data_IF_197963432965
#
_entry.id   IF_197963432965
#
_cell.length_a   1.000
_cell.length_b   1.000
_cell.length_c   1.000
_cell.angle_alpha   90.00
_cell.angle_beta   90.00
_cell.angle_gamma   90.00
#
_symmetry.space_group_name_H-M   'P 1'
#
loop_
_entity.id
_entity.type
_entity.pdbx_description
1 polymer ?
#
# COMPACT_ATOMS: atom_id res chain seq x y z
N UNK A 1 4.73 -4.90 18.64
CA UNK A 1 3.18 -3.79 18.21
C UNK A 1 3.76 -3.11 16.59
N UNK A 2 2.52 -3.11 15.99
CA UNK A 2 2.79 -2.40 14.24
C UNK A 2 3.40 -0.81 15.11
N UNK A 3 4.36 -0.56 14.09
CA UNK A 3 5.18 0.43 14.35
C UNK A 3 4.77 1.63 12.86
N UNK A 4 4.40 0.98 11.78
CA UNK A 4 4.21 2.03 10.63
C UNK A 4 3.66 0.67 9.45
N UNK A 5 3.32 1.11 8.13
CA UNK A 5 3.47 0.22 7.01
C UNK A 5 4.62 0.13 6.46
N UNK A 6 5.16 -1.20 6.70
CA UNK A 6 6.37 -1.78 5.80
C UNK A 6 6.02 -1.63 4.33
N UNK A 7 4.99 -1.96 3.68
CA UNK A 7 5.09 -1.73 2.41
C UNK A 7 3.29 -1.75 2.06
N UNK A 8 2.91 -1.44 0.81
CA UNK A 8 1.56 -1.96 0.05
C UNK A 8 2.26 -2.72 -0.84
N UNK A 9 1.53 -3.69 -1.40
CA UNK A 9 1.91 -4.69 -2.61
C UNK A 9 0.42 -4.87 -3.63
N UNK A 10 1.32 -4.58 -4.86
CA UNK A 10 0.54 -4.65 -6.14
C UNK A 10 0.60 -5.81 -6.35
N UNK A 11 -0.44 -6.90 -7.74
CA UNK A 11 -0.29 -7.92 -8.04
C UNK A 11 -0.57 -7.41 -9.59
N UNK A 12 0.15 -7.55 -10.52
CA UNK A 12 0.02 -7.22 -11.93
C UNK A 12 0.43 -8.72 -13.14
N UNK A 13 -0.08 -9.05 -14.22
CA UNK A 13 0.65 -9.77 -15.11
C UNK A 13 1.97 -9.80 -15.61
N UNK A 14 2.85 -8.91 -15.37
CA UNK A 14 4.19 -8.54 -15.90
C UNK A 14 4.52 -7.72 -14.85
N UNK A 15 5.86 -7.68 -14.39
CA UNK A 15 7.10 -7.61 -13.38
C UNK A 15 7.36 -6.02 -14.24
N UNK A 16 7.79 -6.32 -15.29
CA UNK A 16 8.12 -5.49 -16.32
C UNK A 16 7.40 -4.37 -16.52
N UNK A 17 6.11 -4.68 -17.06
CA UNK A 17 5.74 -3.59 -17.06
C UNK A 17 4.88 -2.90 -16.10
N UNK A 18 4.54 -3.68 -14.67
CA UNK A 18 4.98 -3.17 -13.77
C UNK A 18 5.66 -2.10 -13.61
N UNK A 19 6.90 -2.51 -13.40
CA UNK A 19 7.93 -1.51 -12.96
C UNK A 19 7.82 -0.37 -13.96
N UNK A 20 7.79 -0.31 -15.11
CA UNK A 20 8.16 0.61 -16.46
C UNK A 20 7.06 1.65 -16.35
N UNK A 21 5.54 1.44 -15.46
CA UNK A 21 4.45 1.91 -14.65
C UNK A 21 4.70 3.13 -14.04
N UNK A 22 4.94 2.03 -12.33
CA UNK A 22 5.46 2.94 -11.63
C UNK A 22 6.82 3.62 -11.69
N UNK A 23 7.75 3.00 -12.59
CA UNK A 23 8.42 4.23 -12.89
C UNK A 23 8.59 5.53 -13.01
N UNK A 24 7.41 5.30 -14.27
CA UNK A 24 7.20 6.44 -15.03
C UNK A 24 6.32 7.39 -13.80
N UNK A 25 4.94 6.57 -13.17
CA UNK A 25 4.48 7.46 -12.26
C UNK A 25 5.21 7.88 -11.17
N UNK A 26 5.97 6.92 -10.39
CA UNK A 26 6.64 7.98 -8.91
C UNK A 26 7.51 8.86 -9.83
N UNK A 27 8.35 8.53 -10.81
CA UNK A 27 9.89 9.36 -11.71
C UNK A 27 10.76 9.23 -10.79
N UNK A 28 11.06 7.65 -10.87
CA UNK A 28 11.90 6.89 -10.02
C UNK A 28 12.44 5.57 -10.44
N UNK A 29 13.47 4.80 -10.16
CA UNK A 29 14.23 3.74 -10.41
C UNK A 29 13.86 3.18 -8.83
N UNK A 30 13.37 1.68 -9.58
CA UNK A 30 13.04 0.41 -8.29
C UNK A 30 14.26 0.58 -7.61
N UNK A 31 14.36 0.04 -6.64
CA UNK A 31 15.56 -0.21 -5.89
C UNK A 31 16.25 -1.54 -5.29
N UNK A 32 15.17 -2.19 -5.97
CA UNK A 32 15.57 -3.62 -5.73
C UNK A 32 14.63 -4.71 -6.41
N UNK A 33 15.29 -5.49 -6.56
CA UNK A 33 14.33 -6.50 -8.21
C UNK A 33 14.97 -7.80 -7.27
N UNK A 34 13.78 -8.42 -7.36
CA UNK A 34 13.93 -10.61 -6.99
C UNK A 34 12.98 -11.37 -7.85
N UNK A 35 13.57 -12.22 -7.70
CA UNK A 35 12.82 -13.66 -8.21
C UNK A 35 12.44 -14.64 -7.18
N UNK A 36 11.46 -14.93 -6.44
CA UNK A 36 11.43 -16.01 -5.87
C UNK A 36 11.19 -17.62 -6.87
N UNK A 37 11.52 -18.67 -6.12
CA UNK A 37 11.46 -20.01 -7.07
C UNK A 37 9.59 -20.63 -6.78
N UNK A 38 9.56 -20.33 -5.57
CA UNK A 38 7.82 -20.30 -5.50
C UNK A 38 6.96 -19.99 -6.86
N UNK A 39 7.66 -19.03 -7.61
CA UNK A 39 7.06 -18.54 -8.93
C UNK A 39 6.98 -17.12 -9.15
N UNK A 40 7.65 -16.12 -8.33
CA UNK A 40 7.14 -14.87 -8.52
C UNK A 40 8.29 -14.02 -9.11
N UNK A 41 7.86 -13.23 -9.42
CA UNK A 41 8.89 -11.51 -9.83
C UNK A 41 8.62 -10.77 -8.93
N UNK A 42 9.46 -9.68 -8.28
CA UNK A 42 8.80 -8.05 -7.56
C UNK A 42 10.46 -8.08 -7.99
N UNK A 43 9.84 -6.07 -8.10
CA UNK A 43 10.06 -5.25 -7.79
C UNK A 43 10.14 -4.41 -6.76
N UNK A 44 10.75 -3.60 -6.31
CA UNK A 44 10.63 -2.94 -4.67
C UNK A 44 10.85 -1.26 -5.28
N UNK A 45 10.38 -0.34 -4.97
CA UNK A 45 10.65 1.33 -4.75
C UNK A 45 10.22 1.52 -3.12
N UNK A 46 11.83 2.32 -2.42
CA UNK A 46 11.33 2.41 -1.77
C UNK A 46 11.51 3.74 -1.61
N UNK A 47 10.65 4.15 -0.83
CA UNK A 47 9.97 5.62 -0.33
C UNK A 47 10.22 6.03 1.14
N UNK A 48 9.97 7.38 0.95
CA UNK A 48 10.59 7.92 2.60
C UNK A 48 9.72 7.32 3.84
N UNK A 49 8.67 7.23 3.59
CA UNK A 49 7.68 6.58 4.75
C UNK A 49 7.37 4.99 4.45
N UNK A 50 7.72 4.32 3.33
CA UNK A 50 7.20 3.41 3.06
C UNK A 50 8.13 2.87 1.87
N UNK A 51 7.55 1.43 1.37
CA UNK A 51 8.00 0.66 0.28
C UNK A 51 6.71 0.89 -0.50
N UNK A 52 6.82 0.77 -1.81
CA UNK A 52 6.10 0.10 -2.83
C UNK A 52 6.52 -1.29 -3.53
N UNK A 53 5.79 -2.43 -3.57
CA UNK A 53 6.26 -3.93 -4.18
C UNK A 53 5.02 -3.84 -4.72
N UNK A 54 5.66 -4.05 -6.27
CA UNK A 54 4.88 -4.84 -7.24
C UNK A 54 5.18 -6.23 -7.60
N UNK A 55 4.23 -7.05 -7.77
CA UNK A 55 4.35 -8.86 -7.72
C UNK A 55 4.19 -9.27 -9.33
N UNK A 56 4.56 -10.13 -9.67
CA UNK A 56 3.86 -10.76 -10.86
C UNK A 56 4.63 -12.50 -10.86
N UNK A 57 3.17 -13.07 -10.97
CA UNK A 57 3.43 -14.79 -11.40
C UNK A 57 4.72 -14.75 -11.89
N UNK A 58 5.72 -16.00 -12.08
CA UNK A 58 6.92 -16.48 -12.92
C UNK A 58 7.07 -17.54 -12.74
N UNK A 59 7.03 -18.02 -14.44
CA UNK A 59 6.99 -19.98 -14.17
C UNK A 59 5.76 -20.29 -13.57
N UNK A 60 6.56 -21.41 -13.11
CA UNK A 60 5.04 -22.26 -12.18
C UNK A 60 5.86 -22.73 -10.85
N UNK A 61 4.57 -22.82 -9.89
CA UNK A 61 5.00 -23.16 -8.63
C UNK A 61 3.39 -22.47 -7.89
N UNK A 62 3.44 -22.77 -5.95
CA UNK A 62 2.28 -22.59 -5.59
C UNK A 62 2.12 -20.98 -5.52
N UNK A 63 2.81 -19.77 -5.52
CA UNK A 63 2.86 -18.63 -5.39
C UNK A 63 2.58 -17.96 -7.42
N UNK A 64 3.33 -18.58 -7.92
CA UNK A 64 2.50 -18.11 -9.50
C UNK A 64 1.29 -18.85 -9.56
N UNK A 65 1.07 -19.48 -9.18
CA UNK A 65 -0.73 -20.15 -8.72
C UNK A 65 -1.79 -19.18 -8.37
N UNK A 66 -1.32 -18.86 -7.34
CA UNK A 66 -2.06 -18.13 -6.02
C UNK A 66 -1.94 -16.32 -6.97
N UNK A 67 -0.90 -15.84 -7.41
CA UNK A 67 -0.96 -14.49 -7.96
C UNK A 67 -1.89 -14.70 -9.16
N UNK A 68 -1.91 -15.49 -10.16
CA UNK A 68 -2.90 -16.10 -11.39
C UNK A 68 -4.39 -15.85 -10.70
N UNK A 69 -4.86 -16.80 -9.69
CA UNK A 69 -5.83 -16.44 -9.01
C UNK A 69 -6.40 -15.49 -8.64
N UNK A 70 -4.84 -14.21 -8.16
CA UNK A 70 -5.70 -13.04 -7.80
C UNK A 70 -6.31 -12.14 -9.10
N UNK A 71 -5.28 -12.19 -9.88
CA UNK A 71 -5.51 -11.45 -11.15
C UNK A 71 -6.84 -12.14 -11.39
N UNK A 72 -7.40 -13.04 -11.79
CA UNK A 72 -8.27 -13.45 -12.72
C UNK A 72 -9.30 -13.14 -11.73
N UNK A 73 -9.76 -12.95 -10.31
CA UNK A 73 -10.64 -12.52 -9.84
C UNK A 73 -11.07 -11.49 -9.18
N UNK A 74 -9.73 -10.58 -9.31
CA UNK A 74 -9.93 -9.44 -9.14
C UNK A 74 -9.19 -8.33 -10.04
N UNK A 75 -8.71 -8.65 -10.83
CA UNK A 75 -7.74 -7.80 -11.92
C UNK A 75 -6.41 -7.80 -11.34
N UNK A 76 -5.39 -7.01 -12.28
CA UNK A 76 -4.07 -6.30 -11.16
C UNK A 76 -4.76 -5.46 -10.35
N UNK A 77 -3.72 -4.86 -9.42
CA UNK A 77 -3.69 -4.03 -8.34
C UNK A 77 -3.28 -4.35 -7.18
N UNK A 78 -3.80 -2.97 -6.36
CA UNK A 78 -3.21 -2.97 -4.48
C UNK A 78 -4.06 -4.36 -4.48
N UNK A 79 -3.27 -5.42 -3.37
CA UNK A 79 -3.69 -6.79 -2.88
C UNK A 79 -3.40 -6.81 -1.51
N UNK A 80 -2.81 -6.27 -1.18
CA UNK A 80 -2.25 -6.38 0.45
C UNK A 80 -1.89 -4.71 0.93
N UNK A 81 -1.50 -4.94 2.27
CA UNK A 81 -1.32 -4.28 3.52
C UNK A 81 0.19 -4.92 4.31
N UNK A 82 1.51 -4.66 4.34
CA UNK A 82 1.85 -5.46 5.00
C UNK A 82 2.77 -3.86 5.88
N UNK A 83 2.39 -4.43 7.48
CA UNK A 83 2.76 -3.89 8.51
C UNK A 83 3.87 -4.13 9.38
N UNK A 84 4.57 -2.98 9.11
CA UNK A 84 6.19 -2.81 9.93
C UNK A 84 5.92 -3.52 11.78
N UNK A 85 6.69 -3.97 11.76
CA UNK A 85 6.90 -4.42 13.68
C UNK A 85 8.36 -4.86 14.12
N UNK A 86 8.58 -4.39 15.46
CA UNK A 86 10.13 -4.87 15.48
C UNK A 86 10.05 -6.16 16.54
N UNK A 87 9.00 -6.67 16.44
CA UNK A 87 8.84 -8.34 16.78
C UNK A 87 7.70 -8.95 16.51
N UNK A 88 7.86 -9.91 15.58
CA UNK A 88 6.53 -10.37 14.86
C UNK A 88 6.06 -11.93 15.60
N UNK A 89 7.25 -12.46 16.26
CA UNK A 89 6.23 -13.02 18.05
C UNK A 89 5.29 -12.26 18.33
N UNK A 90 6.25 -11.52 19.16
CA UNK A 90 5.14 -10.73 20.10
C UNK A 90 3.87 -10.55 19.51
N UNK A 91 3.75 -9.89 17.82
CA UNK A 91 2.98 -9.08 17.57
C UNK A 91 1.45 -9.95 17.46
N UNK A 92 2.02 -11.58 16.59
CA UNK A 92 1.55 -12.44 16.93
C UNK A 92 0.64 -12.98 17.80
N UNK A 93 1.32 -13.16 18.73
CA UNK A 93 0.84 -13.10 20.34
C UNK A 93 -0.53 -11.60 20.48
N UNK A 94 -0.44 -10.93 20.12
CA UNK A 94 -0.93 -10.14 20.69
C UNK A 94 -2.10 -10.15 19.21
N UNK A 95 -2.18 -10.19 18.26
CA UNK A 95 -2.68 -10.61 17.08
C UNK A 95 -3.89 -11.51 17.42
N UNK A 96 -3.42 -12.79 18.16
CA UNK A 96 -4.14 -13.93 18.49
C UNK A 96 -5.01 -13.42 19.20
N UNK A 97 -4.76 -13.13 20.78
CA UNK A 97 -5.14 -12.46 21.76
C UNK A 97 -6.41 -11.30 21.36
N UNK A 98 -6.38 -10.70 20.36
CA UNK A 98 -7.94 -10.11 19.76
C UNK A 98 -8.31 -10.82 18.59
N UNK A 99 -8.39 -11.93 18.22
CA UNK A 99 -9.09 -12.92 17.59
C UNK A 99 -8.74 -12.35 16.32
N UNK A 100 -7.71 -11.93 15.90
CA UNK A 100 -6.96 -11.40 14.27
C UNK A 100 -7.12 -12.84 13.53
N UNK A 101 -6.62 -13.70 14.64
CA UNK A 101 -6.31 -15.60 13.79
C UNK A 101 -5.00 -15.76 12.96
N UNK A 102 -3.83 -14.84 13.88
CA UNK A 102 -2.50 -15.23 12.68
C UNK A 102 -2.00 -16.52 12.63
N UNK A 103 -1.74 -16.63 11.30
CA UNK A 103 -0.72 -18.07 10.62
C UNK A 103 0.62 -17.86 11.44
N UNK A 104 1.09 -18.92 11.54
CA UNK A 104 2.77 -18.78 12.09
C UNK A 104 3.62 -18.38 11.24
N UNK A 105 4.23 -17.83 12.41
CA UNK A 105 5.34 -16.87 11.50
C UNK A 105 6.76 -17.68 10.59
N UNK A 106 6.81 -17.13 9.45
CA UNK A 106 7.25 -17.51 8.15
C UNK A 106 8.49 -16.83 8.40
N UNK A 107 10.02 -17.24 7.86
CA UNK A 107 10.94 -16.28 7.88
C UNK A 107 11.12 -16.30 6.03
N UNK A 108 11.43 -15.39 5.35
CA UNK A 108 11.33 -15.14 4.39
C UNK A 108 12.70 -14.31 4.19
N UNK A 109 13.19 -14.61 2.68
CA UNK A 109 14.83 -13.70 1.94
C UNK A 109 14.27 -13.55 0.11
N UNK A 110 15.23 -12.71 -0.02
CA UNK A 110 15.28 -11.73 -1.64
C UNK A 110 16.50 -11.34 -1.38
N UNK A 111 16.86 -12.10 -2.91
CA UNK A 111 18.26 -11.89 -3.27
C UNK A 111 18.21 -10.76 -4.78
N UNK A 112 18.62 -9.77 -4.68
CA UNK A 112 18.89 -8.65 -6.00
C UNK A 112 19.85 -9.28 -6.44
N UNK A 113 19.77 -9.54 -8.23
CA UNK A 113 20.73 -10.42 -8.80
C UNK A 113 21.64 -9.17 -8.99
N UNK A 114 20.89 -7.91 -9.38
CA UNK A 114 22.39 -6.71 -9.82
C UNK A 114 23.26 -6.64 -8.79
N UNK A 115 22.73 -6.73 -7.72
CA UNK A 115 24.07 -6.20 -6.43
C UNK A 115 24.04 -7.33 -5.63
N UNK A 116 23.58 -8.69 -6.19
CA UNK A 116 24.24 -9.99 -5.51
C UNK A 116 23.97 -9.77 -3.70
N UNK A 117 23.01 -8.72 -2.88
CA UNK A 117 22.81 -8.43 -1.38
C UNK A 117 21.44 -9.13 -1.88
N UNK A 118 21.37 -9.76 -0.39
CA UNK A 118 20.18 -10.38 0.32
C UNK A 118 19.82 -9.42 1.34
N UNK A 119 18.20 -9.52 1.72
CA UNK A 119 17.18 -9.07 2.27
C UNK A 119 16.64 -10.07 3.38
N UNK A 120 16.66 -10.22 5.24
CA UNK A 120 15.82 -11.16 5.23
C UNK A 120 15.02 -10.82 6.16
N UNK A 121 13.49 -11.59 6.34
CA UNK A 121 12.46 -11.16 7.49
C UNK A 121 11.85 -12.09 7.73
N UNK A 122 10.87 -12.11 8.86
CA UNK A 122 10.12 -12.91 9.53
C UNK A 122 8.98 -12.08 9.11
N UNK A 123 7.28 -12.97 8.73
CA UNK A 123 6.26 -12.37 8.62
C UNK A 123 5.59 -13.52 9.70
N UNK A 124 4.02 -12.71 9.75
CA UNK A 124 2.65 -13.54 9.87
C UNK A 124 1.84 -12.70 9.02
N UNK A 125 1.19 -13.63 8.71
CA UNK A 125 -0.23 -13.49 8.00
C UNK A 125 -1.58 -13.21 8.86
N UNK A 126 -2.31 -12.83 8.49
CA UNK A 126 -3.96 -12.45 9.65
C UNK A 126 -4.44 -13.14 8.48
N UNK A 127 -5.74 -13.98 9.15
CA UNK A 127 -6.85 -14.36 8.35
C UNK A 127 -7.87 -13.35 8.08
N UNK A 128 -8.40 -13.72 6.53
CA UNK A 128 -8.80 -12.75 5.64
C UNK A 128 -10.16 -12.68 6.25
N UNK A 129 -10.62 -13.33 7.00
CA UNK A 129 -12.58 -13.29 7.14
C UNK A 129 -12.19 -11.98 8.61
N UNK A 130 -11.45 -12.32 9.49
CA UNK A 130 -11.16 -11.80 10.30
C UNK A 130 -10.50 -10.44 10.37
N UNK A 131 -10.49 -9.61 8.96
CA UNK A 131 -9.59 -8.51 8.63
C UNK A 131 -10.89 -8.16 7.83
N UNK A 132 -11.89 -8.69 7.64
CA UNK A 132 -12.80 -8.35 6.73
C UNK A 132 -12.72 -8.22 5.14
N UNK A 133 -11.86 -9.34 4.84
CA UNK A 133 -11.46 -9.52 3.13
C UNK A 133 -10.29 -8.75 2.93
N UNK A 134 -9.77 -7.76 3.94
CA UNK A 134 -8.34 -7.35 3.11
C UNK A 134 -7.18 -7.80 3.43
N UNK A 135 -6.39 -8.57 3.08
CA UNK A 135 -5.16 -8.93 3.07
C UNK A 135 -4.12 -8.23 4.06
N UNK A 136 -3.82 -8.73 5.31
CA UNK A 136 -2.99 -8.00 6.28
C UNK A 136 -2.20 -8.72 6.67
N UNK A 137 -0.56 -8.60 6.55
CA UNK A 137 0.60 -9.08 7.18
C UNK A 137 1.35 -7.97 7.92
N UNK A 138 2.07 -9.10 9.15
CA UNK A 138 3.38 -7.88 10.02
C UNK A 138 4.24 -8.36 9.62
N UNK A 139 4.86 -7.67 9.45
CA UNK A 139 6.79 -8.07 9.11
C UNK A 139 7.92 -7.49 10.26
N UNK A 140 9.02 -8.24 10.36
CA UNK A 140 10.13 -7.89 11.16
C UNK A 140 11.23 -7.95 10.30
N UNK A 141 11.69 -7.01 9.59
CA UNK A 141 13.34 -6.82 8.76
C UNK A 141 14.21 -7.02 9.89
N UNK A 142 14.92 -8.38 9.17
CA UNK A 142 16.22 -8.43 9.99
C UNK A 142 17.30 -7.39 9.45
N UNK A 143 18.12 -6.88 10.55
CA UNK A 143 19.42 -6.46 10.29
C UNK A 143 21.07 -6.25 10.14
N UNK A 144 21.36 -6.24 9.32
CA UNK A 144 21.34 -4.86 8.43
C UNK A 144 20.61 -5.00 6.86
N UNK A 145 19.10 -4.22 6.71
CA UNK A 145 18.37 -4.28 5.43
C UNK A 145 19.29 -3.51 4.39
N UNK A 146 19.42 -3.82 2.87
CA UNK A 146 20.33 -2.94 2.42
C UNK A 146 19.18 -2.57 1.46
N UNK A 147 17.91 -2.29 1.52
CA UNK A 147 17.14 -1.73 1.06
C UNK A 147 17.09 -0.63 1.98
N UNK A 148 17.17 0.75 1.31
CA UNK A 148 17.85 1.81 1.95
C UNK A 148 17.25 3.09 1.32
N UNK A 149 16.48 4.32 1.46
CA UNK A 149 15.52 5.28 0.99
C UNK A 149 16.36 6.13 0.24
N UNK A 150 16.97 6.79 -0.97
CA UNK A 150 17.45 7.55 -1.51
C UNK A 150 16.16 8.40 -1.86
N UNK A 151 16.93 10.15 -1.39
CA UNK A 151 16.27 11.03 -2.05
C UNK A 151 15.62 11.24 -3.17
N UNK A 152 14.35 11.73 -3.25
CA UNK A 152 13.53 11.73 -4.78
C UNK A 152 14.36 12.94 -5.09
N UNK A 153 14.27 12.59 -6.65
CA UNK A 153 14.29 14.45 -7.34
C UNK A 153 13.16 15.32 -7.32
N UNK A 154 13.21 16.22 -7.01
CA UNK A 154 12.07 17.37 -7.23
C UNK A 154 11.28 17.13 -7.65
N UNK A 155 11.11 16.57 -8.70
CA UNK A 155 10.18 16.47 -9.40
C UNK A 155 8.99 14.63 -9.48
N UNK A 156 9.67 14.33 -8.55
CA UNK A 156 9.67 12.70 -8.13
C UNK A 156 8.59 12.60 -6.99
N UNK A 157 7.99 11.64 -7.02
CA UNK A 157 7.04 11.23 -5.49
C UNK A 157 7.90 10.85 -4.73
N UNK A 158 7.56 11.71 -3.47
CA UNK A 158 8.45 10.94 -2.38
C UNK A 158 8.31 10.33 -1.21
N UNK A 159 6.89 10.22 -1.11
CA UNK A 159 6.33 9.25 0.25
C UNK A 159 4.89 8.79 -0.25
N UNK A 160 4.14 7.81 0.35
CA UNK A 160 2.71 7.43 0.60
C UNK A 160 2.10 7.96 1.36
N UNK A 161 0.92 8.95 1.05
CA UNK A 161 0.40 9.86 2.13
C UNK A 161 -0.80 9.07 2.55
N UNK A 162 -1.42 8.07 2.05
CA UNK A 162 -2.24 7.57 2.76
C UNK A 162 -2.70 6.38 1.85
N UNK A 163 -3.20 5.32 1.98
CA UNK A 163 -4.25 4.19 1.69
C UNK A 163 -5.53 4.19 1.75
N UNK A 164 -5.92 4.20 0.65
CA UNK A 164 -7.50 4.20 1.26
C UNK A 164 -8.38 3.12 0.80
N UNK A 165 -9.35 2.26 1.79
CA UNK A 165 -10.10 0.95 2.06
C UNK A 165 -11.62 1.60 2.13
N UNK A 166 -12.11 1.25 1.19
CA UNK A 166 -13.65 0.86 1.42
C UNK A 166 -14.53 0.43 2.50
N UNK A 167 -14.97 0.61 3.03
CA UNK A 167 -15.84 -0.01 3.66
C UNK A 167 -17.33 -0.08 3.56
N UNK A 168 -18.19 -1.35 4.33
CA UNK A 168 -19.93 -1.36 3.85
C UNK A 168 -20.13 -1.26 5.41
N UNK A 169 -18.89 -0.84 6.29
CA UNK A 169 -19.61 -1.18 8.01
C UNK A 169 -18.59 -0.28 8.64
N UNK A 170 -18.66 1.29 8.51
CA UNK A 170 -17.56 1.97 9.12
C UNK A 170 -17.21 1.56 11.18
N UNK A 171 -17.63 1.37 11.63
CA UNK A 171 -17.70 0.91 12.79
C UNK A 171 -16.65 -0.65 13.36
N UNK A 172 -17.06 -1.74 12.45
CA UNK A 172 -16.65 -2.70 12.09
C UNK A 172 -14.95 -2.84 11.51
N UNK A 173 -15.18 -1.52 10.51
CA UNK A 173 -13.37 -1.44 9.85
C UNK A 173 -13.11 -0.53 11.21
N UNK A 174 -13.41 0.62 11.93
CA UNK A 174 -13.08 1.07 13.14
C UNK A 174 -12.56 0.41 14.21
N UNK A 175 -13.19 -0.98 14.74
CA UNK A 175 -12.82 -1.54 15.51
C UNK A 175 -11.41 -2.75 15.22
N UNK A 176 -11.48 -2.70 13.60
CA UNK A 176 -10.34 -3.75 13.44
C UNK A 176 -9.25 -2.86 13.30
N UNK A 177 -9.28 -1.59 12.69
CA UNK A 177 -8.19 -1.12 12.59
C UNK A 177 -7.45 -0.34 13.91
N UNK A 178 -8.34 0.18 14.60
CA UNK A 178 -8.18 1.21 15.92
C UNK A 178 -8.01 -0.03 17.07
N UNK A 179 -8.90 -0.72 17.48
CA UNK A 179 -8.71 -1.82 18.56
C UNK A 179 -8.04 -2.97 18.84
N UNK A 180 -7.83 -3.73 17.41
CA UNK A 180 -7.44 -4.68 17.10
C UNK A 180 -6.34 -4.95 16.49
N UNK A 181 -6.19 -3.93 15.34
CA UNK A 181 -4.44 -3.60 14.91
C UNK A 181 -3.66 -2.72 15.97
N UNK A 182 -4.44 -2.12 16.60
CA UNK A 182 -4.03 -0.96 17.30
C UNK A 182 -2.98 0.27 17.15
N UNK A 183 -3.30 0.95 15.68
CA UNK A 183 -3.83 2.02 15.08
C UNK A 183 -3.80 2.96 15.98
N UNK A 184 -3.48 4.21 15.84
CA UNK A 184 -3.83 5.68 16.68
C UNK A 184 -5.20 6.22 15.79
N UNK A 185 -6.01 6.01 16.10
CA UNK A 185 -7.98 6.92 15.67
C UNK A 185 -7.03 8.44 15.74
N UNK A 186 -7.03 8.98 14.77
CA UNK A 186 -6.81 10.31 14.73
C UNK A 186 -8.16 11.33 14.26
N UNK A 187 -8.87 11.16 12.85
CA UNK A 187 -10.09 12.00 12.52
C UNK A 187 -11.56 10.99 12.64
N UNK A 188 -12.75 10.94 12.21
CA UNK A 188 -13.63 10.40 12.05
C UNK A 188 -14.82 12.42 11.39
N UNK A 189 -14.89 12.08 10.08
CA UNK A 189 -15.52 13.31 9.75
C UNK A 189 -16.84 12.56 8.69
N UNK A 190 -17.67 12.91 8.62
CA UNK A 190 -18.66 12.35 7.91
C UNK A 190 -18.99 13.88 6.71
N UNK A 191 -19.63 13.84 5.78
CA UNK A 191 -19.78 15.02 4.72
C UNK A 191 -21.14 14.87 3.63
N UNK A 192 -22.45 14.85 3.97
CA UNK A 192 -23.26 14.64 3.68
C UNK A 192 -23.63 15.27 1.76
N UNK A 193 -23.07 16.17 1.50
CA UNK A 193 -22.31 17.04 0.37
C UNK A 193 -21.38 16.09 -0.95
N UNK A 194 -20.84 15.13 -0.21
CA UNK A 194 -19.91 14.37 -0.80
C UNK A 194 -20.43 12.62 -0.54
N UNK A 195 -21.47 12.87 0.52
CA UNK A 195 -22.07 10.99 0.70
C UNK A 195 -20.99 10.67 1.11
N UNK A 196 -20.39 11.06 2.15
CA UNK A 196 -19.54 10.15 2.42
C UNK A 196 -18.70 10.36 4.41
N UNK A 197 -18.37 9.25 4.84
CA UNK A 197 -17.90 9.20 5.83
C UNK A 197 -16.47 8.43 5.64
N UNK A 198 -15.60 9.48 5.91
CA UNK A 198 -13.82 9.37 6.19
C UNK A 198 -13.90 8.91 8.11
N UNK A 199 -12.93 7.93 8.03
CA UNK A 199 -11.95 7.85 9.02
C UNK A 199 -10.80 7.50 8.79
N UNK A 200 -9.86 8.25 10.16
CA UNK A 200 -8.39 8.14 9.66
C UNK A 200 -7.67 7.85 10.51
N UNK A 201 -6.64 6.45 10.22
CA UNK A 201 -5.89 5.73 11.14
C UNK A 201 -4.50 5.83 11.21
N UNK A 202 -3.54 6.79 11.75
CA UNK A 202 -1.94 6.67 11.97
C UNK A 202 -1.26 5.13 11.79
N UNK A 203 -0.15 5.33 10.65
CA UNK A 203 0.25 3.92 10.45
C UNK A 203 1.45 4.15 10.31
N UNK A 204 2.54 4.73 11.50
CA UNK A 204 3.82 5.48 11.06
C UNK A 204 4.04 6.80 10.40
N UNK A 205 4.68 6.98 9.44
CA UNK A 205 4.44 8.17 8.84
C UNK A 205 3.44 8.78 7.81
N UNK A 206 2.40 7.51 7.47
CA UNK A 206 1.42 7.45 6.67
C UNK A 206 0.01 7.19 7.35
N UNK A 207 -0.70 7.65 6.27
CA UNK A 207 -2.47 7.36 7.60
C UNK A 207 -3.35 5.80 6.52
N UNK A 208 -4.27 5.39 7.53
CA UNK A 208 -5.06 4.43 6.43
C UNK A 208 -6.08 5.23 6.27
N UNK A 209 -7.03 5.39 5.40
CA UNK A 209 -8.37 6.14 5.33
C UNK A 209 -9.37 5.20 5.08
N UNK A 210 -10.68 5.23 6.02
CA UNK A 210 -11.05 4.32 5.71
C UNK A 210 -12.50 5.06 5.18
N UNK A 211 -13.12 4.56 3.95
CA UNK A 211 -14.35 5.38 3.01
C UNK A 211 -15.20 4.80 3.26
N UNK A 212 -16.75 5.15 3.77
CA UNK A 212 -17.99 4.85 3.97
C UNK A 212 -18.64 5.47 2.77
N UNK A 213 -19.33 5.19 1.77
CA UNK A 213 -20.77 5.97 1.45
C UNK A 213 -22.20 6.07 2.09
N UNK A 214 -22.51 6.64 2.48
CA UNK A 214 -23.43 7.17 3.63
C UNK A 214 -24.95 6.75 3.08
N UNK A 215 -25.05 6.99 1.99
CA UNK A 215 -26.44 6.21 1.16
C UNK A 215 -26.32 5.26 0.90
N UNK A 216 -24.96 4.26 0.90
CA UNK A 216 -25.37 2.65 0.57
C UNK A 216 -25.90 1.68 2.22
N UNK A 217 -25.92 2.81 3.16
CA UNK A 217 -26.29 1.95 4.45
C UNK A 217 -25.28 1.24 4.98
N UNK A 218 -25.20 0.38 5.94
CA UNK A 218 -24.15 -0.98 6.43
C UNK A 218 -24.58 -1.76 6.25
N UNK A 219 -23.70 -2.54 5.54
CA UNK A 219 -23.84 -3.97 4.62
C UNK A 219 -22.71 -4.75 5.49
N UNK A 220 -22.94 -6.00 5.21
CA UNK A 220 -21.80 -7.15 5.53
C UNK A 220 -20.54 -7.06 4.64
N UNK A 221 -20.58 -7.10 3.56
CA UNK A 221 -20.15 -7.53 1.85
C UNK A 221 -18.13 -7.13 3.28
N UNK A 222 -17.29 -7.89 2.20
CA UNK A 222 -16.01 -7.48 2.61
C UNK A 222 -15.47 -5.92 2.53
N UNK A 223 -14.64 -5.36 3.09
CA UNK A 223 -13.94 -4.04 3.03
C UNK A 223 -13.25 -4.46 2.17
N UNK A 224 -12.63 -3.45 1.00
CA UNK A 224 -11.73 -3.69 -0.28
C UNK A 224 -10.84 -2.09 -0.21
N UNK A 225 -9.51 -2.59 -0.53
CA UNK A 225 -8.37 -1.76 -0.91
C UNK A 225 -9.07 -1.37 -2.08
N UNK A 226 -8.69 0.37 -1.81
CA UNK A 226 -9.58 1.19 -3.52
C UNK A 226 -8.28 1.57 -3.88
N UNK A 227 -7.39 2.98 -3.00
CA UNK A 227 -6.54 3.49 -3.75
C UNK A 227 -5.21 3.97 -3.03
N UNK A 228 -4.50 4.38 -3.64
CA UNK A 228 -3.35 5.61 -2.99
C UNK A 228 -2.93 6.69 -3.68
N UNK A 229 -3.00 7.70 -2.17
CA UNK A 229 -2.55 8.96 -3.01
C UNK A 229 -1.12 9.50 -2.49
N UNK A 230 -0.23 9.79 -2.97
CA UNK A 230 1.11 10.15 -3.18
C UNK A 230 1.84 11.90 -3.22
N UNK A 231 2.65 11.78 -2.28
CA UNK A 231 2.95 12.97 -1.78
C UNK A 231 4.09 13.66 -2.70
N UNK A 232 4.21 14.75 -3.42
CA UNK A 232 4.53 15.44 -4.20
C UNK A 232 5.49 16.49 -3.29
N UNK A 233 6.80 16.50 -3.81
CA UNK A 233 7.50 18.09 -2.65
C UNK A 233 6.81 18.76 -3.97
N UNK A 234 7.22 18.63 -5.08
CA UNK A 234 6.92 20.01 -6.34
C UNK A 234 5.70 19.09 -7.33
N UNK A 235 4.51 19.57 -6.68
CA UNK A 235 3.09 18.92 -7.49
C UNK A 235 3.11 19.76 -8.84
N UNK A 236 3.11 20.45 -9.33
CA UNK A 236 3.92 21.51 -10.80
C UNK A 236 4.77 20.57 -11.58
N UNK A 237 6.07 20.43 -11.02
CA UNK A 237 7.05 19.64 -11.91
C UNK A 237 6.87 18.17 -11.62
N UNK A 238 5.91 17.71 -10.95
CA UNK A 238 5.31 15.93 -11.03
C UNK A 238 4.35 16.36 -12.16
N UNK A 239 3.30 17.09 -11.93
CA UNK A 239 2.24 16.77 -12.88
C UNK A 239 3.05 17.18 -14.29
N UNK A 240 3.77 17.95 -14.98
CA UNK A 240 4.31 18.38 -16.39
C UNK A 240 4.97 17.17 -16.67
N UNK A 241 5.87 16.55 -15.78
CA UNK A 241 6.52 15.24 -15.91
C UNK A 241 5.60 14.22 -16.16
N UNK A 242 4.14 14.20 -15.82
CA UNK A 242 3.14 13.03 -16.19
C UNK A 242 2.59 13.22 -17.50
N UNK A 243 2.63 14.57 -17.67
CA UNK A 243 1.71 15.22 -18.77
C UNK A 243 2.80 14.82 -19.87
N UNK A 244 3.73 14.97 -19.79
CA UNK A 244 5.04 14.74 -20.75
C UNK A 244 5.20 13.20 -20.97
N UNK A 245 4.66 12.18 -20.15
CA UNK A 245 4.65 11.10 -20.17
C UNK A 245 3.43 10.33 -20.66
N UNK A 246 2.49 11.24 -21.14
CA UNK A 246 1.59 11.03 -21.71
C UNK A 246 0.12 9.84 -20.65
N UNK A 247 0.56 10.30 -19.34
CA UNK A 247 -0.67 9.89 -18.30
C UNK A 247 -1.83 10.46 -18.57
N UNK A 248 -3.09 10.42 -18.70
CA UNK A 248 -4.31 10.90 -18.39
C UNK A 248 -4.72 11.45 -16.71
N UNK A 249 -4.22 12.41 -16.77
CA UNK A 249 -4.31 13.64 -15.44
C UNK A 249 -5.51 14.66 -15.75
N UNK A 250 -5.85 14.96 -14.45
CA UNK A 250 -6.84 16.12 -14.60
C UNK A 250 -5.83 17.22 -13.75
N UNK A 251 -6.22 18.78 -14.43
CA UNK A 251 -5.70 19.23 -13.79
C UNK A 251 -5.73 19.64 -12.61
N UNK A 252 -4.48 20.28 -11.97
CA UNK A 252 -4.12 20.82 -10.37
C UNK A 252 -5.35 21.26 -9.90
N UNK A 253 -6.11 21.12 -8.41
CA UNK A 253 -7.38 21.49 -7.91
C UNK A 253 -6.46 21.80 -6.44
N UNK A 254 -7.53 22.82 -5.51
CA UNK A 254 -7.20 22.40 -4.10
C UNK A 254 -7.92 21.14 -3.48
N UNK A 255 -7.43 20.45 -2.66
CA UNK A 255 -7.42 19.81 -2.31
C UNK A 255 -8.68 19.74 -1.24
N UNK A 256 -9.41 18.79 -0.34
CA UNK A 256 -9.80 18.49 0.69
C UNK A 256 -9.33 19.09 2.17
N UNK A 257 -7.82 19.29 2.50
CA UNK A 257 -7.69 19.52 3.01
C UNK A 257 -6.99 20.80 3.22
N UNK A 258 -6.75 22.14 3.80
CA UNK A 258 -6.29 23.85 3.50
C UNK A 258 -5.23 23.37 3.08
N UNK A 259 -4.66 24.37 2.31
CA UNK A 259 -3.46 24.20 1.90
C UNK A 259 -2.56 23.41 1.13
N UNK A 260 -3.66 22.40 0.73
CA UNK A 260 -3.17 21.04 -0.33
C UNK A 260 -3.82 21.43 -1.33
N UNK A 261 -2.79 20.95 -2.90
CA UNK A 261 -3.13 20.74 -3.96
C UNK A 261 -3.27 19.37 -4.35
N UNK A 262 -4.23 19.14 -4.99
CA UNK A 262 -4.03 17.35 -5.86
C UNK A 262 -4.75 17.85 -7.34
N UNK A 263 -4.01 16.65 -8.10
CA UNK A 263 -4.62 15.92 -8.92
C UNK A 263 -4.87 14.73 -9.01
N UNK A 264 -5.71 14.29 -10.01
CA UNK A 264 -6.36 12.39 -10.37
C UNK A 264 -5.39 11.95 -11.26
N UNK A 265 -4.32 10.60 -10.97
CA UNK A 265 -3.83 10.28 -12.60
C UNK A 265 -5.27 8.86 -12.73
N UNK A 266 -5.45 9.18 -13.86
CA UNK A 266 -6.44 8.01 -14.40
C UNK A 266 -5.96 7.08 -14.95
N UNK A 267 -4.95 6.66 -15.48
CA UNK A 267 -4.41 5.67 -16.11
C UNK A 267 -2.73 5.30 -15.75
N UNK A 268 -1.96 4.15 -15.90
CA UNK A 268 -1.00 3.81 -15.87
C UNK A 268 -0.93 3.48 -14.65
N UNK A 269 -1.61 3.03 -13.26
CA UNK A 269 -1.32 3.24 -12.37
C UNK A 269 -2.10 1.51 -11.92
N UNK A 270 -1.93 0.42 -12.75
CA UNK A 270 -2.20 -1.18 -12.97
C UNK A 270 -3.92 -1.04 -11.96
N UNK A 271 -4.88 -0.11 -12.36
CA UNK A 271 -6.06 -0.25 -12.25
C UNK A 271 -6.65 0.58 -10.61
N UNK A 272 -5.54 0.55 -10.03
CA UNK A 272 -5.24 1.85 -8.86
C UNK A 272 -5.86 2.79 -8.80
N UNK A 273 -6.88 2.92 -8.19
CA UNK A 273 -7.43 4.74 -8.17
C UNK A 273 -5.96 5.66 -7.35
N UNK A 274 -5.46 6.56 -7.96
CA UNK A 274 -4.39 7.36 -7.78
C UNK A 274 -4.25 8.80 -7.60
N UNK A 275 -3.95 9.06 -6.92
CA UNK A 275 -4.10 10.98 -6.03
C UNK A 275 -2.87 11.66 -5.77
N UNK A 276 -2.45 12.24 -6.33
CA UNK A 276 -1.16 12.86 -6.15
C UNK A 276 -1.47 14.45 -5.21
N UNK A 277 -1.00 14.41 -4.49
CA UNK A 277 -0.58 16.00 -3.53
C UNK A 277 0.21 16.84 -3.02
N UNK A 278 0.27 18.00 -2.97
CA UNK A 278 1.62 18.73 -2.59
C UNK A 278 1.87 18.18 -1.48
N UNK A 279 3.02 18.29 -1.03
CA UNK A 279 4.33 17.92 0.62
C UNK A 279 3.34 19.03 1.58
N UNK A 280 2.92 18.40 2.41
CA UNK A 280 2.89 19.34 3.58
C UNK A 280 3.78 20.55 3.25
N UNK A 281 3.90 21.49 3.64
CA UNK A 281 4.59 23.07 3.57
C UNK A 281 4.60 23.05 5.63
N UNK A 282 5.86 22.66 5.98
CA UNK A 282 6.58 22.65 6.95
C UNK A 282 6.52 23.98 7.52
#
# INVERSE_FOLDING_TARGET
MITGLDHVLLVCSSVDDGEAAYSALLGRDADWRSSDSGGSSSVIFQLENTSLEIMAPAGGGPLARRLHAMIDTDGPGLKSLIFATDNVQEARGVFDRRALKPEEVVPGESTDPSSSKARYWSRVRLDETATHGVRIFALERKKPDPLVYKPAAPNAVSALDHVVINTPNPERAAALYGARLGLRFALDRSNPDWDMRLMFFRAGGLTIELAHKISAGIGNQPDRLWGLSWRAPNIEGTHGRLEKANFAITSIRAGRRPDTRVFTVRDGTLNVPTLILSAETT
#
